data_IF_214018604275
#
_entry.id   IF_214018604275
#
_cell.length_a   1.000
_cell.length_b   1.000
_cell.length_c   1.000
_cell.angle_alpha   90.00
_cell.angle_beta   90.00
_cell.angle_gamma   90.00
#
_symmetry.space_group_name_H-M   'P 1'
#
loop_
_entity.id
_entity.type
_entity.pdbx_description
1 polymer ?
#
# COMPACT_ATOMS: atom_id res chain seq x y z
N UNK A 1 -5.20 1.13 16.68
CA UNK A 1 -4.79 0.24 16.81
C UNK A 1 -3.44 0.14 15.89
N UNK A 2 -4.00 1.14 14.26
CA UNK A 2 -2.73 0.77 13.43
C UNK A 2 -1.41 1.70 13.88
N UNK A 3 -1.69 3.08 14.48
CA UNK A 3 -0.31 3.65 14.91
C UNK A 3 0.09 2.94 16.04
N UNK A 4 -0.65 2.13 16.80
CA UNK A 4 -0.01 1.16 17.75
C UNK A 4 1.09 0.51 17.57
N UNK A 5 0.83 -0.29 16.54
CA UNK A 5 1.35 -1.32 16.01
C UNK A 5 3.07 -0.99 15.05
N UNK A 6 2.49 0.33 14.40
CA UNK A 6 3.62 1.07 13.84
C UNK A 6 4.66 1.52 14.72
N UNK A 7 4.19 2.28 16.42
CA UNK A 7 4.79 2.90 17.11
C UNK A 7 5.92 1.78 17.38
N UNK A 8 5.42 0.49 17.95
CA UNK A 8 5.53 -0.69 18.51
C UNK A 8 6.80 -1.39 17.47
N UNK A 9 7.01 -1.10 16.18
CA UNK A 9 8.22 -1.56 15.58
C UNK A 9 8.85 -0.05 15.23
N UNK A 10 9.03 0.92 15.91
CA UNK A 10 9.90 1.72 15.69
C UNK A 10 9.56 2.56 14.89
N UNK A 11 8.41 2.70 14.15
CA UNK A 11 7.99 3.77 13.24
C UNK A 11 7.27 5.24 13.72
N UNK A 12 7.68 6.06 13.25
CA UNK A 12 7.35 7.70 13.59
C UNK A 12 6.35 7.81 13.00
N UNK A 13 4.86 8.32 13.76
CA UNK A 13 3.62 7.95 13.32
C UNK A 13 2.99 10.09 13.51
N UNK A 14 3.99 10.93 13.88
CA UNK A 14 3.74 11.82 14.23
C UNK A 14 2.93 12.65 13.32
N UNK A 15 3.07 12.65 11.80
CA UNK A 15 3.00 13.55 10.46
C UNK A 15 1.43 12.19 9.91
N UNK A 16 1.26 10.99 10.48
CA UNK A 16 0.76 10.54 9.54
C UNK A 16 -0.78 10.61 9.58
N UNK A 17 -1.27 11.02 8.87
CA UNK A 17 -3.11 11.25 8.56
C UNK A 17 -4.28 10.34 7.71
N UNK A 18 -5.10 10.13 8.17
CA UNK A 18 -6.00 9.74 6.58
C UNK A 18 -6.31 10.58 5.63
N UNK A 19 -6.30 10.11 4.61
CA UNK A 19 -6.04 11.69 3.22
C UNK A 19 -7.01 10.33 2.21
N UNK A 20 -7.81 11.04 1.15
CA UNK A 20 -8.71 10.76 0.16
C UNK A 20 -7.06 10.54 -1.15
N UNK A 21 -7.17 9.52 -1.62
CA UNK A 21 -6.39 9.21 -2.94
C UNK A 21 -6.31 10.53 -3.98
N UNK A 22 -7.36 11.56 -4.14
CA UNK A 22 -7.59 12.53 -4.80
C UNK A 22 -6.59 13.59 -4.28
N UNK A 23 -5.73 13.45 -3.63
CA UNK A 23 -4.71 14.49 -3.30
C UNK A 23 -3.86 14.45 -4.21
N UNK A 24 -3.60 13.55 -4.93
CA UNK A 24 -2.67 12.61 -5.55
C UNK A 24 -2.68 12.84 -7.59
N UNK A 25 -4.07 12.98 -7.43
CA UNK A 25 -4.41 13.29 -8.68
C UNK A 25 -4.04 15.20 -9.19
N UNK A 26 -3.66 15.72 -8.82
CA UNK A 26 -3.47 17.25 -9.44
C UNK A 26 -2.30 17.51 -10.18
N UNK A 27 -2.26 17.59 -10.98
CA UNK A 27 -1.04 18.23 -12.03
C UNK A 27 -0.13 18.61 -11.42
N UNK A 28 0.08 19.13 -10.45
CA UNK A 28 1.24 20.10 -9.76
C UNK A 28 1.21 18.65 -8.36
N UNK A 29 0.81 18.18 -8.32
CA UNK A 29 1.24 16.90 -6.85
C UNK A 29 2.20 15.63 -7.61
N UNK A 30 3.35 15.14 -6.78
CA UNK A 30 3.87 14.32 -7.28
C UNK A 30 4.07 13.06 -8.39
N UNK A 31 4.58 13.03 -8.98
CA UNK A 31 4.25 11.87 -9.93
C UNK A 31 4.18 10.40 -9.51
N UNK A 32 3.41 9.79 -9.98
CA UNK A 32 3.06 8.25 -9.43
C UNK A 32 4.02 7.21 -10.09
N UNK A 33 4.19 6.56 -9.78
CA UNK A 33 4.88 5.38 -10.56
C UNK A 33 3.84 4.12 -10.84
N UNK A 34 3.39 3.93 -9.31
CA UNK A 34 2.30 2.77 -9.31
C UNK A 34 1.33 3.04 -7.47
N UNK A 35 -0.07 2.22 -8.05
CA UNK A 35 -1.11 2.53 -7.35
C UNK A 35 -1.18 1.37 -6.59
N UNK A 36 -1.14 1.09 -5.49
CA UNK A 36 -1.04 -0.30 -4.76
C UNK A 36 -2.55 -0.16 -3.86
N UNK A 37 -3.15 -0.98 -4.20
CA UNK A 37 -4.78 -0.98 -3.08
C UNK A 37 -4.68 -2.44 -2.24
N UNK A 38 -4.91 -2.17 -0.97
CA UNK A 38 -4.47 -3.26 -0.19
C UNK A 38 -5.93 -3.97 0.19
N UNK A 39 -7.10 -3.17 0.03
CA UNK A 39 -8.62 -3.85 0.60
C UNK A 39 -9.64 -3.97 -0.37
N UNK A 40 -10.46 -5.02 -0.72
CA UNK A 40 -11.18 -5.17 -1.83
C UNK A 40 -12.50 -4.19 -2.13
N UNK A 41 -12.66 -3.23 -0.90
CA UNK A 41 -13.07 -1.84 -1.37
C UNK A 41 -12.83 -0.96 -2.10
N UNK A 42 -10.91 -0.49 -1.91
CA UNK A 42 -10.73 -0.36 -2.67
C UNK A 42 -10.29 -0.37 -3.73
N UNK A 43 -9.99 -1.62 -4.21
CA UNK A 43 -10.07 -2.12 -5.45
C UNK A 43 -11.34 -1.98 -6.31
N UNK A 44 -12.22 -1.88 -5.59
CA UNK A 44 -14.03 -1.80 -6.19
C UNK A 44 -14.14 -0.46 -6.76
N UNK A 45 -13.69 0.78 -5.84
CA UNK A 45 -13.44 2.07 -6.55
C UNK A 45 -13.11 2.34 -7.41
N UNK A 46 -13.61 3.21 -7.97
CA UNK A 46 -13.41 3.76 -9.05
C UNK A 46 -11.99 4.59 -9.53
N UNK A 47 -10.89 4.06 -9.79
CA UNK A 47 -9.78 4.36 -9.67
C UNK A 47 -9.22 6.18 -10.67
N UNK A 48 -9.09 6.90 -9.64
CA UNK A 48 -9.07 8.10 -10.80
C UNK A 48 -7.66 8.26 -11.22
N UNK A 49 -7.99 9.14 -12.43
CA UNK A 49 -6.37 9.81 -13.38
C UNK A 49 -5.51 9.98 -12.72
N UNK A 50 -4.07 9.68 -12.16
CA UNK A 50 -2.90 10.03 -11.78
C UNK A 50 -2.08 10.63 -12.63
N UNK A 51 -1.31 11.62 -12.04
CA UNK A 51 -0.09 11.90 -13.47
C UNK A 51 1.46 11.52 -12.64
N UNK A 52 1.80 10.64 -13.74
CA UNK A 52 2.66 9.77 -13.73
C UNK A 52 3.82 10.56 -14.49
N UNK A 53 5.13 9.92 -14.30
CA UNK A 53 6.11 10.61 -15.00
C UNK A 53 6.31 10.24 -16.43
N UNK A 54 5.71 9.18 -16.94
CA UNK A 54 5.85 8.48 -18.29
C UNK A 54 4.29 7.72 -19.26
N UNK A 55 3.57 8.58 -18.27
CA UNK A 55 1.61 8.18 -18.60
C UNK A 55 1.14 8.04 -16.98
N UNK A 56 0.48 6.88 -17.18
CA UNK A 56 -0.11 6.49 -16.17
C UNK A 56 0.16 5.50 -15.29
N UNK A 57 0.51 5.47 -13.76
CA UNK A 57 1.16 4.69 -13.08
C UNK A 57 0.83 3.18 -13.04
N UNK A 58 1.13 2.09 -12.50
CA UNK A 58 0.78 1.20 -12.71
C UNK A 58 0.04 0.64 -11.89
N UNK A 59 -1.02 -0.78 -11.93
CA UNK A 59 -2.23 -0.64 -11.10
C UNK A 59 -1.88 -2.11 -10.54
N UNK A 60 -1.92 -2.38 -9.32
CA UNK A 60 -2.08 -3.71 -8.73
C UNK A 60 -2.79 -3.93 -7.17
N UNK A 61 -3.18 -4.76 -7.08
CA UNK A 61 -3.91 -5.24 -5.58
C UNK A 61 -3.25 -6.55 -4.85
N UNK A 62 -2.56 -6.16 -3.56
CA UNK A 62 -2.35 -6.78 -2.79
C UNK A 62 -3.43 -7.06 -1.75
N UNK A 63 -4.42 -7.71 -1.88
CA UNK A 63 -5.44 -8.24 -1.26
C UNK A 63 -4.93 -8.39 0.33
N UNK A 64 -5.52 -7.44 1.50
CA UNK A 64 -5.28 -8.07 2.78
C UNK A 64 -6.68 -8.13 3.67
N UNK A 65 -7.52 -8.85 4.45
CA UNK A 65 -7.99 -8.86 5.07
C UNK A 65 -7.81 -7.66 6.22
N UNK A 66 -9.18 -6.88 6.20
CA UNK A 66 -9.25 -5.64 6.85
C UNK A 66 -8.86 -6.04 8.68
N UNK A 67 -8.41 -5.58 9.52
CA UNK A 67 -7.65 -5.73 10.66
C UNK A 67 -8.62 -5.91 11.61
N UNK A 68 -9.28 -4.41 10.83
CA UNK A 68 -10.06 -3.59 12.19
C UNK A 68 -11.48 -4.41 11.85
N UNK A 69 -11.84 -5.86 11.60
CA UNK A 69 -13.05 -6.32 11.67
C UNK A 69 -12.41 -7.46 12.20
N UNK A 70 -11.55 -7.74 12.45
CA UNK A 70 -11.13 -8.66 13.37
C UNK A 70 -11.91 -8.82 14.67
N UNK A 71 -12.17 -10.63 14.90
CA UNK A 71 -12.83 -10.77 16.09
C UNK A 71 -11.71 -11.35 17.59
N UNK A 72 -12.17 -11.42 18.75
CA UNK A 72 -11.45 -11.60 20.08
C UNK A 72 -11.38 -9.98 20.75
N UNK A 73 -12.30 -8.86 20.30
CA UNK A 73 -12.41 -7.90 20.91
C UNK A 73 -11.38 -6.88 20.43
N UNK A 74 -10.38 -6.03 21.49
CA UNK A 74 -9.37 -5.41 21.32
C UNK A 74 -8.27 -6.21 20.80
N UNK A 75 -7.92 -6.75 21.81
CA UNK A 75 -6.49 -7.60 21.57
C UNK A 75 -6.39 -8.74 20.73
N UNK A 76 -7.74 -8.83 19.97
CA UNK A 76 -7.90 -9.50 18.33
C UNK A 76 -7.49 -8.86 17.61
N UNK A 77 -8.02 -7.52 17.85
CA UNK A 77 -7.69 -6.40 17.03
C UNK A 77 -5.91 -6.04 16.60
N UNK A 78 -5.90 -5.58 17.89
CA UNK A 78 -4.60 -5.61 17.98
C UNK A 78 -3.55 -6.87 17.09
N UNK A 79 -3.84 -8.13 17.45
CA UNK A 79 -2.74 -8.95 16.90
C UNK A 79 -3.28 -9.05 15.45
N UNK A 80 -4.30 -8.49 15.23
CA UNK A 80 -4.84 -8.42 13.30
C UNK A 80 -4.32 -7.32 12.39
N UNK A 81 -4.09 -6.37 13.54
CA UNK A 81 -3.27 -5.44 13.17
C UNK A 81 -1.33 -5.33 12.57
N UNK A 82 -1.32 -6.12 13.93
CA UNK A 82 0.08 -6.77 14.37
C UNK A 82 0.73 -7.37 13.00
N UNK A 83 -0.12 -8.42 12.83
CA UNK A 83 0.12 -9.75 11.52
C UNK A 83 0.12 -8.82 10.18
N UNK A 84 -0.51 -7.93 9.85
CA UNK A 84 -1.22 -7.09 8.70
C UNK A 84 -0.10 -6.16 8.66
N UNK A 85 0.38 -5.20 9.41
CA UNK A 85 1.92 -5.52 9.48
C UNK A 85 2.97 -5.83 9.04
N UNK A 86 3.36 -6.94 9.64
CA UNK A 86 4.33 -7.91 9.45
C UNK A 86 3.99 -8.18 7.74
N UNK A 87 2.75 -9.08 7.46
CA UNK A 87 2.86 -9.02 5.98
C UNK A 87 3.37 -7.81 4.90
N UNK A 88 2.16 -7.03 4.95
CA UNK A 88 2.65 -5.67 4.23
C UNK A 88 4.13 -5.25 3.90
N UNK A 89 4.97 -5.53 5.32
CA UNK A 89 6.28 -4.79 5.17
C UNK A 89 6.89 -6.21 4.75
N UNK A 90 6.66 -7.01 4.56
CA UNK A 90 7.36 -8.32 4.29
C UNK A 90 7.47 -8.04 2.47
N UNK A 91 6.05 -7.25 2.41
CA UNK A 91 5.87 -7.40 0.70
C UNK A 91 6.73 -5.74 0.02
N UNK A 92 6.60 -5.34 1.27
CA UNK A 92 7.58 -3.49 1.01
C UNK A 92 9.01 -3.69 1.06
N UNK A 93 9.65 -5.06 1.59
CA UNK A 93 10.91 -5.27 1.52
C UNK A 93 11.35 -5.61 0.08
N UNK A 94 10.29 -6.23 -0.30
CA UNK A 94 10.89 -7.15 -1.68
C UNK A 94 10.20 -5.95 -2.60
N UNK A 95 9.64 -5.33 -2.65
CA UNK A 95 9.55 -3.61 -3.68
C UNK A 95 10.94 -3.24 -3.52
N UNK A 96 11.49 -2.46 -2.00
CA UNK A 96 12.33 -1.62 -2.07
C UNK A 96 13.86 -2.68 -2.47
N UNK A 97 13.75 -3.91 -2.91
CA UNK A 97 15.03 -4.46 -3.37
C UNK A 97 14.79 -4.71 -4.91
N UNK A 98 13.88 -4.37 -5.32
CA UNK A 98 13.84 -3.80 -6.98
C UNK A 98 14.68 -3.30 -7.56
N UNK A 99 15.15 -2.71 -8.91
CA UNK A 99 15.83 -1.68 -9.17
C UNK A 99 14.67 -1.08 -10.02
N UNK A 100 14.58 -0.20 -9.37
CA UNK A 100 13.03 0.71 -9.44
C UNK A 100 13.30 1.79 -10.55
N UNK A 101 14.95 2.48 -10.28
CA UNK A 101 15.02 3.23 -11.39
C UNK A 101 15.61 2.90 -13.09
N UNK A 102 15.43 1.56 -13.02
CA UNK A 102 16.04 0.96 -14.51
C UNK A 102 14.67 0.64 -15.32
N UNK A 103 13.71 -0.25 -14.15
CA UNK A 103 12.57 -0.79 -14.61
C UNK A 103 12.02 -0.09 -15.34
N UNK A 104 11.04 -0.72 -16.74
CA UNK A 104 10.09 0.06 -17.33
C UNK A 104 8.38 -0.24 -16.55
N UNK A 105 7.40 0.71 -17.41
CA UNK A 105 6.10 0.12 -16.49
C UNK A 105 5.85 -1.46 -16.78
N UNK A 106 6.21 -2.03 -17.44
CA UNK A 106 5.46 -3.83 -18.16
C UNK A 106 6.63 -4.71 -17.11
N UNK A 107 7.80 -3.93 -16.82
CA UNK A 107 8.62 -4.95 -15.34
C UNK A 107 8.52 -4.42 -13.88
N UNK A 108 8.04 -3.37 -13.99
CA UNK A 108 7.28 -3.14 -12.53
C UNK A 108 5.65 -3.76 -12.30
N UNK A 109 4.92 -3.83 -12.95
CA UNK A 109 3.56 -3.70 -13.11
C UNK A 109 3.65 -5.76 -12.64
N UNK A 110 4.97 -6.33 -13.87
CA UNK A 110 5.35 -7.93 -13.82
C UNK A 110 5.60 -8.54 -12.18
N UNK A 111 6.99 -7.67 -11.75
CA UNK A 111 7.37 -7.56 -10.49
C UNK A 111 6.22 -7.36 -9.45
N UNK A 112 5.47 -6.14 -9.11
CA UNK A 112 4.55 -6.10 -8.25
C UNK A 112 3.38 -7.40 -7.95
N UNK A 113 2.94 -8.17 -9.05
CA UNK A 113 2.16 -8.80 -9.25
C UNK A 113 2.81 -9.88 -8.74
N UNK A 114 3.96 -10.58 -9.00
CA UNK A 114 4.66 -11.72 -8.54
C UNK A 114 4.93 -11.33 -7.10
N UNK A 115 4.87 -10.21 -6.70
CA UNK A 115 4.97 -9.96 -5.17
C UNK A 115 4.18 -10.44 -4.83
N UNK A 116 2.64 -10.04 -4.73
CA UNK A 116 1.64 -10.68 -3.96
C UNK A 116 1.01 -11.93 -4.38
N UNK A 117 2.08 -12.85 -4.80
CA UNK A 117 1.89 -13.70 -4.38
C UNK A 117 2.55 -14.56 -3.64
N UNK A 118 3.28 -13.58 -2.28
CA UNK A 118 4.17 -14.31 -1.72
C UNK A 118 3.29 -14.29 -0.25
#
# INVERSE_FOLDING_TARGET
FALEALAAAGVECGSFRSKSWDEFTRAEGPPLAAVITVCDSAAAETCPIFHGGHGQPVKVHWGYPDPSNADGGDEGKRRAFELTRQALGYRLLQLLALPLETMGQSQLQAALTAIARN
#
